data_IF_524986730800
#
_entry.id   IF_524986730800
#
_cell.length_a   1.000
_cell.length_b   1.000
_cell.length_c   1.000
_cell.angle_alpha   90.00
_cell.angle_beta   90.00
_cell.angle_gamma   90.00
#
_symmetry.space_group_name_H-M   'P 1'
#
loop_
_entity.id
_entity.type
_entity.pdbx_description
1 polymer ?
#
# COMPACT_ATOMS: atom_id res chain seq x y z
N UNK A 1 -0.67 -8.89 -2.02
CA UNK A 1 -1.92 -8.43 -3.18
C UNK A 1 -1.88 -10.14 -3.27
N UNK A 2 -3.72 -10.38 -3.39
CA UNK A 2 -4.24 -11.60 -4.06
C UNK A 2 -5.10 -11.70 -5.04
N UNK A 3 -4.76 -12.62 -5.73
CA UNK A 3 -5.65 -13.06 -6.97
C UNK A 3 -7.08 -13.81 -6.38
N UNK A 4 -7.91 -13.58 -7.19
CA UNK A 4 -9.41 -14.08 -7.52
C UNK A 4 -9.85 -15.69 -8.24
N UNK A 5 -9.76 -16.19 -8.12
CA UNK A 5 -10.42 -17.62 -8.03
C UNK A 5 -11.55 -17.93 -8.13
N UNK A 6 -12.57 -18.40 -9.25
CA UNK A 6 -14.04 -18.79 -8.46
C UNK A 6 -14.43 -18.06 -7.68
N UNK A 7 -14.62 -16.52 -6.98
CA UNK A 7 -14.59 -16.17 -6.29
C UNK A 7 -14.01 -16.44 -4.53
N UNK A 8 -12.75 -16.73 -4.65
CA UNK A 8 -11.94 -17.43 -3.47
C UNK A 8 -11.03 -16.76 -4.02
N UNK A 9 -10.52 -15.72 -2.92
CA UNK A 9 -9.29 -14.64 -2.50
C UNK A 9 -8.09 -16.11 -2.28
N UNK A 10 -6.69 -15.87 -3.13
CA UNK A 10 -5.63 -16.56 -3.00
C UNK A 10 -4.65 -15.35 -2.21
N UNK A 11 -3.94 -15.32 -1.13
CA UNK A 11 -2.72 -14.66 -1.20
C UNK A 11 -1.70 -14.82 -1.73
N UNK A 12 -0.91 -13.96 -3.16
CA UNK A 12 -0.32 -14.42 -4.00
C UNK A 12 1.39 -13.39 -3.39
N UNK A 13 1.29 -12.18 -2.91
CA UNK A 13 2.03 -11.77 -2.05
C UNK A 13 2.06 -11.27 -1.00
N UNK A 14 2.43 -10.70 -0.10
CA UNK A 14 2.17 -10.48 1.85
C UNK A 14 3.81 -9.31 1.78
N UNK A 15 4.48 -9.58 1.07
CA UNK A 15 6.23 -8.92 1.33
C UNK A 15 6.15 -7.43 0.72
N UNK A 16 5.81 -7.17 -0.43
CA UNK A 16 5.40 -5.93 -1.22
C UNK A 16 4.65 -5.15 -0.46
N UNK A 17 5.37 -3.89 0.15
CA UNK A 17 4.36 -2.97 0.96
C UNK A 17 3.97 -1.88 0.31
N UNK A 18 4.29 -1.91 -1.29
CA UNK A 18 3.57 -0.96 -2.58
C UNK A 18 2.39 -2.13 -2.89
N UNK A 19 1.21 -1.52 -3.10
CA UNK A 19 0.43 -2.38 -4.03
C UNK A 19 0.81 -2.39 -5.89
N UNK A 20 0.87 -3.25 -6.30
CA UNK A 20 0.99 -3.14 -7.82
C UNK A 20 -0.16 -2.50 -8.45
N UNK A 21 0.24 -1.45 -9.30
CA UNK A 21 -1.37 -0.05 -9.35
C UNK A 21 -0.51 0.10 -10.96
N UNK A 22 -0.36 -0.78 -11.85
CA UNK A 22 0.46 -0.86 -13.43
C UNK A 22 -1.25 0.07 -14.01
N UNK A 23 -0.82 1.16 -14.74
CA UNK A 23 -2.48 1.75 -15.28
C UNK A 23 -2.97 0.57 -16.54
N UNK A 24 -2.40 -0.47 -16.99
CA UNK A 24 -3.21 -1.23 -17.55
C UNK A 24 -3.23 -2.35 -16.71
N UNK A 25 -2.92 -2.60 -15.89
CA UNK A 25 -3.80 -3.90 -14.65
C UNK A 25 -5.01 -3.24 -14.48
N UNK A 26 -5.06 -2.27 -13.54
CA UNK A 26 -5.83 -0.96 -12.91
C UNK A 26 -7.02 -0.38 -13.71
N UNK A 27 -6.70 0.01 -15.07
CA UNK A 27 -7.33 1.11 -15.97
C UNK A 27 -7.58 2.35 -15.64
N UNK A 28 -7.48 2.83 -16.50
CA UNK A 28 -7.34 4.34 -16.34
C UNK A 28 -8.15 5.50 -15.05
N UNK A 29 -9.33 5.16 -14.93
CA UNK A 29 -9.96 5.48 -13.55
C UNK A 29 -9.64 5.32 -12.41
N UNK A 30 -8.93 3.57 -12.17
CA UNK A 30 -8.55 3.58 -10.77
C UNK A 30 -7.51 4.10 -11.06
N UNK A 31 -6.72 4.31 -12.13
CA UNK A 31 -5.15 4.62 -12.01
C UNK A 31 -4.72 5.95 -11.72
N UNK A 32 -5.93 7.09 -12.15
CA UNK A 32 -6.22 8.34 -11.54
C UNK A 32 -6.77 8.70 -10.33
N UNK A 33 -7.87 7.75 -9.47
CA UNK A 33 -7.84 7.82 -8.23
C UNK A 33 -6.64 7.51 -7.52
N UNK A 34 -5.54 6.27 -7.62
CA UNK A 34 -4.85 6.22 -6.89
C UNK A 34 -3.51 7.19 -6.98
N UNK A 35 -3.17 7.81 -8.01
CA UNK A 35 -2.23 8.38 -8.19
C UNK A 35 -2.51 9.95 -7.35
N UNK A 36 -4.35 10.34 -7.42
CA UNK A 36 -4.76 11.59 -6.52
C UNK A 36 -4.32 11.41 -4.63
N UNK A 37 -4.91 9.86 -4.45
CA UNK A 37 -4.95 9.67 -3.21
C UNK A 37 -3.61 9.22 -2.60
N UNK A 38 -2.97 8.61 -3.05
CA UNK A 38 -1.38 8.71 -2.59
C UNK A 38 -0.99 9.77 -2.54
N UNK A 39 -0.88 10.64 -3.47
CA UNK A 39 0.00 12.28 -3.76
C UNK A 39 -0.87 12.70 -2.17
N UNK A 40 -2.34 12.84 -1.73
CA UNK A 40 -2.88 13.45 -0.92
C UNK A 40 -2.44 12.82 0.71
N UNK A 41 -2.21 11.38 0.54
CA UNK A 41 -1.61 10.66 1.74
C UNK A 41 -0.13 10.96 2.28
N UNK A 42 0.94 11.44 0.55
CA UNK A 42 2.03 11.90 1.10
C UNK A 42 2.26 13.44 1.67
N UNK A 43 2.07 13.88 1.47
CA UNK A 43 1.05 15.19 1.78
C UNK A 43 0.93 15.39 3.41
N UNK A 44 -0.49 14.60 3.50
CA UNK A 44 -0.44 14.64 5.12
C UNK A 44 0.72 13.95 5.73
N UNK A 45 1.23 12.71 5.27
CA UNK A 45 2.25 12.46 6.26
C UNK A 45 3.53 13.07 6.61
N UNK A 46 3.52 13.73 5.38
CA UNK A 46 5.02 15.16 5.69
C UNK A 46 4.49 16.28 6.43
N UNK A 47 3.00 16.88 6.61
CA UNK A 47 3.05 17.69 7.27
C UNK A 47 2.78 17.12 9.33
N UNK A 48 2.32 15.66 9.08
CA UNK A 48 2.39 14.84 10.52
C UNK A 48 4.02 14.72 10.59
N UNK A 49 5.01 14.94 10.25
CA UNK A 49 6.25 14.69 10.50
C UNK A 49 6.63 15.27 11.74
N UNK A 50 7.12 14.18 12.64
CA UNK A 50 7.74 14.60 13.78
C UNK A 50 9.23 14.43 14.04
N UNK A 51 10.26 15.05 13.85
CA UNK A 51 11.56 14.83 13.55
C UNK A 51 12.07 13.62 14.71
N UNK A 52 13.14 12.77 14.67
CA UNK A 52 13.12 11.29 15.75
C UNK A 52 12.87 10.70 15.88
N UNK A 53 10.73 10.87 15.55
CA UNK A 53 9.51 9.36 15.39
C UNK A 53 10.07 8.80 14.40
N UNK A 54 10.66 7.69 14.34
CA UNK A 54 10.09 6.54 13.23
C UNK A 54 8.39 6.02 13.47
N UNK A 55 8.24 6.24 12.19
CA UNK A 55 6.62 6.07 11.78
C UNK A 55 6.90 4.99 10.30
N UNK A 56 8.18 4.14 10.81
CA UNK A 56 8.13 3.13 9.53
C UNK A 56 6.93 1.83 10.44
N UNK A 57 5.95 0.68 10.45
CA UNK A 57 5.13 0.21 11.06
C UNK A 57 5.62 -1.18 10.10
N UNK A 58 5.53 -1.29 8.49
CA UNK A 58 5.44 -2.10 8.41
C UNK A 58 6.96 -3.81 8.78
N UNK A 59 7.78 -3.10 8.90
CA UNK A 59 9.41 -3.85 9.74
C UNK A 59 8.49 -4.39 10.96
N UNK A 60 7.94 -3.73 11.67
CA UNK A 60 7.29 -4.00 13.06
C UNK A 60 6.24 -4.81 13.23
N UNK A 61 5.37 -4.68 11.93
CA UNK A 61 4.25 -5.50 11.71
C UNK A 61 4.48 -6.66 11.31
N UNK A 62 5.78 -7.15 10.48
CA UNK A 62 6.12 -8.74 10.37
C UNK A 62 7.11 -9.28 10.71
N UNK A 63 8.20 -8.45 11.86
CA UNK A 63 8.57 -9.35 13.29
C UNK A 63 7.46 -9.71 14.60
N UNK A 64 7.87 -10.98 14.22
CA UNK A 64 7.04 -11.98 14.80
C UNK A 64 7.46 -11.47 16.79
N UNK A 65 7.09 -11.05 16.84
CA UNK A 65 7.59 -10.75 18.70
C UNK A 65 5.74 -11.22 19.78
N UNK A 66 6.47 -12.53 19.79
CA UNK A 66 5.64 -13.51 21.07
C UNK A 66 6.40 -13.02 22.13
#
# INVERSE_FOLDING_TARGET
EFAVRDGIPYAIDFCNPAPDADKNSVGEENFAWIVEHSAKLAIEKAKDYKPGKVNINWGKFVTNKL
#
